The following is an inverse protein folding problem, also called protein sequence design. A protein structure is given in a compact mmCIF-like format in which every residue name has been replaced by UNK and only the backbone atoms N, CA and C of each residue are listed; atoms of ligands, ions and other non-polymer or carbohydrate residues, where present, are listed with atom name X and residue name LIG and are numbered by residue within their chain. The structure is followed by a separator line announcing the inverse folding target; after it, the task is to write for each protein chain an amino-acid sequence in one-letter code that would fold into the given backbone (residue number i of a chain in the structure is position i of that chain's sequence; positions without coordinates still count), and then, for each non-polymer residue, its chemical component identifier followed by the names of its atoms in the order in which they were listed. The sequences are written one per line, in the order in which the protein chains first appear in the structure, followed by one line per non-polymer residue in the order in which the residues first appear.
data_IF_834281557601
#
_entry.id   IF_834281557601
#
_cell.length_a   1.000
_cell.length_b   1.000
_cell.length_c   1.000
_cell.angle_alpha   90.00
_cell.angle_beta   90.00
_cell.angle_gamma   90.00
#
_symmetry.space_group_name_H-M   'P 1'
#
loop_
_entity.id
_entity.type
_entity.pdbx_description
1 polymer ?
#
# COMPACT_ATOMS: atom_id res chain seq x y z
N UNK A 1 14.62 18.68 17.29
CA UNK A 1 14.75 19.03 15.94
C UNK A 1 15.80 20.10 15.38
N UNK A 2 17.01 19.98 15.88
CA UNK A 2 17.67 21.05 15.72
C UNK A 2 18.29 21.21 13.91
N UNK A 3 18.43 22.43 13.96
CA UNK A 3 19.14 22.83 12.42
C UNK A 3 19.77 21.83 11.25
N UNK A 4 20.17 21.00 11.99
CA UNK A 4 20.65 19.53 11.34
C UNK A 4 19.99 19.06 10.98
N UNK A 5 18.46 18.58 11.02
CA UNK A 5 17.79 17.35 10.47
C UNK A 5 16.95 17.80 9.44
N UNK A 6 17.28 18.88 9.07
CA UNK A 6 16.62 19.52 7.57
C UNK A 6 17.74 19.08 6.74
N UNK A 7 18.67 19.41 6.74
CA UNK A 7 20.17 19.04 5.83
C UNK A 7 19.84 17.69 5.30
N UNK A 8 19.20 17.00 6.53
CA UNK A 8 19.47 15.43 6.41
C UNK A 8 18.21 14.43 5.67
N UNK A 9 17.02 15.33 5.27
CA UNK A 9 15.83 15.06 4.66
C UNK A 9 16.16 15.59 3.13
N UNK A 10 16.89 16.53 3.05
CA UNK A 10 17.07 17.20 1.44
C UNK A 10 17.94 16.09 0.96
N UNK A 11 19.05 16.35 1.73
CA UNK A 11 20.96 15.44 1.09
C UNK A 11 20.38 13.89 0.89
N UNK A 12 18.97 13.28 1.34
CA UNK A 12 18.83 12.23 1.11
C UNK A 12 17.55 11.79 0.04
N UNK A 13 16.53 12.98 -0.23
CA UNK A 13 16.23 12.84 -1.31
C UNK A 13 16.82 12.76 -2.89
N UNK A 14 18.24 13.99 -2.54
CA UNK A 14 19.23 14.43 -3.67
C UNK A 14 19.88 13.62 -3.93
N UNK A 15 20.77 12.50 -2.55
CA UNK A 15 21.57 11.26 -2.81
C UNK A 15 20.43 9.91 -3.27
N UNK A 16 19.47 9.81 -3.47
CA UNK A 16 18.74 8.86 -3.53
C UNK A 16 18.39 9.15 -5.32
N UNK A 17 18.19 10.68 -5.56
CA UNK A 17 17.99 11.22 -6.75
C UNK A 17 19.25 10.95 -7.51
N UNK A 18 20.17 11.45 -6.89
CA UNK A 18 21.26 11.10 -8.04
C UNK A 18 21.79 9.60 -7.80
N UNK A 19 21.69 8.95 -6.75
CA UNK A 19 21.96 7.76 -7.11
C UNK A 19 21.39 6.92 -7.97
N UNK A 20 20.38 7.17 -8.34
CA UNK A 20 19.10 6.55 -9.43
C UNK A 20 19.43 7.24 -10.96
N UNK A 21 19.95 8.22 -11.04
CA UNK A 21 20.42 9.02 -12.02
C UNK A 21 21.47 8.24 -12.72
N UNK A 22 22.42 7.95 -11.58
CA UNK A 22 23.86 7.52 -11.93
C UNK A 22 23.48 5.86 -12.43
N UNK A 23 22.73 5.08 -11.59
CA UNK A 23 22.49 3.71 -11.95
C UNK A 23 21.86 3.83 -13.37
N UNK A 24 21.14 4.82 -13.66
CA UNK A 24 20.29 4.97 -14.76
C UNK A 24 21.43 4.72 -15.82
N UNK A 25 21.89 6.22 -15.76
CA UNK A 25 23.17 5.97 -16.94
C UNK A 25 24.36 4.47 -17.07
N UNK A 26 24.64 4.31 -15.97
CA UNK A 26 24.93 2.85 -16.03
C UNK A 26 24.57 1.72 -16.68
N UNK A 27 23.29 1.52 -17.01
CA UNK A 27 22.72 1.04 -17.47
C UNK A 27 22.98 0.96 -19.43
N UNK A 28 23.53 1.90 -19.30
CA UNK A 28 23.87 2.26 -20.97
C UNK A 28 25.76 1.91 -21.42
N UNK A 29 26.16 1.18 -20.49
CA UNK A 29 27.76 0.78 -20.22
C UNK A 29 27.86 -0.27 -20.32
N UNK A 30 26.96 -0.97 -19.15
CA UNK A 30 27.24 -2.37 -19.24
C UNK A 30 26.40 -3.46 -19.77
N UNK A 31 26.57 -4.44 -20.28
CA UNK A 31 25.96 -5.45 -20.39
C UNK A 31 24.50 -5.99 -19.28
N UNK A 32 23.50 -6.74 -19.86
CA UNK A 32 22.46 -6.58 -19.02
C UNK A 32 22.39 -8.03 -18.28
N UNK A 33 23.07 -9.10 -18.16
CA UNK A 33 23.56 -9.77 -17.16
C UNK A 33 23.90 -9.08 -15.96
N UNK A 34 25.27 -8.38 -15.82
CA UNK A 34 26.19 -7.55 -14.92
C UNK A 34 25.22 -6.64 -14.74
N UNK A 35 24.21 -6.15 -15.32
CA UNK A 35 23.49 -5.16 -14.71
C UNK A 35 22.37 -5.63 -13.60
N UNK A 36 21.72 -6.52 -14.15
CA UNK A 36 20.90 -7.71 -13.40
C UNK A 36 21.27 -7.49 -11.86
N UNK A 37 22.55 -8.41 -12.07
CA UNK A 37 23.16 -8.75 -10.54
C UNK A 37 23.71 -7.65 -9.77
N UNK A 38 24.42 -6.83 -10.44
CA UNK A 38 24.42 -5.44 -9.59
C UNK A 38 23.19 -4.94 -9.19
N UNK A 39 22.08 -4.45 -9.65
CA UNK A 39 21.32 -3.96 -9.55
C UNK A 39 20.31 -5.45 -8.14
N UNK A 40 20.14 -6.17 -8.07
CA UNK A 40 19.96 -7.40 -7.44
C UNK A 40 20.64 -7.34 -6.34
N UNK A 41 21.89 -6.27 -6.30
CA UNK A 41 22.40 -6.49 -4.84
C UNK A 41 22.93 -5.23 -3.95
N UNK A 42 23.13 -4.53 -5.33
CA UNK A 42 23.42 -2.88 -4.83
C UNK A 42 22.32 -1.97 -3.84
N UNK A 43 21.54 -1.60 -5.40
CA UNK A 43 20.48 -1.50 -4.31
C UNK A 43 19.55 -1.87 -3.52
N UNK A 44 19.52 -3.13 -3.19
CA UNK A 44 18.90 -3.85 -1.45
C UNK A 44 19.51 -2.90 -0.46
N UNK A 45 20.99 -3.01 -1.06
CA UNK A 45 22.13 -1.93 0.54
C UNK A 45 21.63 -0.98 0.59
N UNK A 46 21.55 -0.07 -0.90
CA UNK A 46 20.98 1.60 -0.49
C UNK A 46 19.89 1.55 0.08
N UNK A 47 18.63 0.49 0.01
CA UNK A 47 17.49 0.74 0.37
C UNK A 47 17.55 0.36 2.07
N UNK A 48 18.32 -0.39 2.13
CA UNK A 48 18.43 -1.13 3.43
C UNK A 48 18.92 0.44 4.14
N UNK A 49 20.29 1.23 4.03
CA UNK A 49 20.32 2.04 4.30
C UNK A 49 20.09 3.20 4.51
N UNK A 50 18.96 3.39 3.68
CA UNK A 50 17.86 4.58 3.63
C UNK A 50 17.07 4.47 4.65
N UNK A 51 16.24 3.03 4.88
CA UNK A 51 15.71 3.13 6.23
C UNK A 51 15.77 3.13 7.05
N UNK A 52 17.25 2.52 7.49
CA UNK A 52 17.98 2.74 8.35
C UNK A 52 18.33 4.05 9.19
N UNK A 53 18.49 4.74 8.33
CA UNK A 53 19.00 6.38 8.39
C UNK A 53 17.54 7.11 8.72
N UNK A 54 16.25 7.01 8.43
CA UNK A 54 15.33 7.43 8.40
C UNK A 54 14.74 6.71 9.82
N UNK A 55 14.55 5.81 10.11
CA UNK A 55 14.59 4.97 11.54
C UNK A 55 15.10 5.78 12.32
N UNK A 56 16.90 5.94 12.47
CA UNK A 56 17.25 6.97 13.12
C UNK A 56 16.82 8.62 13.36
N UNK A 57 16.66 8.77 12.08
CA UNK A 57 16.03 10.66 12.05
C UNK A 57 14.34 10.35 12.81
N UNK A 58 13.35 10.08 12.12
CA UNK A 58 12.25 9.96 12.34
C UNK A 58 11.73 8.97 14.02
N UNK A 59 12.35 8.56 14.44
CA UNK A 59 11.64 6.87 14.84
C UNK A 59 10.57 6.28 14.62
N UNK A 60 10.16 6.45 13.21
CA UNK A 60 9.78 5.51 12.71
C UNK A 60 9.94 5.02 11.37
N UNK A 61 8.98 3.92 10.76
CA UNK A 61 9.26 3.00 9.71
C UNK A 61 8.45 3.77 8.83
N UNK A 62 7.28 4.22 8.67
CA UNK A 62 6.30 4.34 8.20
C UNK A 62 6.69 6.10 7.36
N UNK A 63 7.76 5.85 6.77
CA UNK A 63 7.78 7.89 5.93
C UNK A 63 7.59 7.01 4.36
N UNK A 64 7.55 8.02 3.51
CA UNK A 64 7.07 8.15 2.30
C UNK A 64 8.51 7.33 1.33
N UNK A 65 10.06 7.89 2.28
CA UNK A 65 10.95 7.38 1.84
C UNK A 65 11.22 6.01 2.45
N UNK A 66 10.58 6.03 3.56
CA UNK A 66 11.00 4.10 3.89
C UNK A 66 10.16 3.05 3.02
N UNK A 67 8.62 3.79 3.40
CA UNK A 67 8.04 2.62 2.09
C UNK A 67 8.48 3.00 0.57
N UNK A 68 9.05 3.67 0.23
CA UNK A 68 9.16 3.65 -1.48
C UNK A 68 10.86 2.58 -1.32
N UNK A 69 11.50 3.28 -0.19
CA UNK A 69 12.87 2.37 -0.35
C UNK A 69 13.29 0.62 -0.09
N UNK A 70 11.75 0.06 0.71
CA UNK A 70 11.08 -1.16 1.18
C UNK A 70 10.70 -1.57 -0.36
N UNK A 71 10.47 -1.20 -1.34
CA UNK A 71 9.30 -1.55 -2.30
C UNK A 71 9.79 -1.56 -3.32
N UNK A 72 10.90 -0.25 -3.63
CA UNK A 72 11.65 -0.06 -4.84
C UNK A 72 13.18 -0.27 -4.78
N UNK A 73 13.35 -0.08 -3.91
CA UNK A 73 15.01 -0.26 -3.89
C UNK A 73 15.53 -1.98 -3.36
N UNK A 74 14.11 -2.58 -2.05
CA UNK A 74 14.51 -3.79 -1.84
C UNK A 74 13.39 -4.54 -2.45
N UNK A 75 12.55 -4.67 -2.33
CA UNK A 75 12.07 -5.61 -2.74
C UNK A 75 11.67 -6.11 -4.11
N UNK A 76 11.74 -5.15 -5.05
CA UNK A 76 12.08 -5.35 -6.30
C UNK A 76 13.41 -5.48 -6.96
N UNK A 77 14.67 -5.18 -6.59
CA UNK A 77 15.66 -5.78 -6.85
C UNK A 77 15.69 -7.11 -6.73
N UNK A 78 15.37 -7.47 -5.26
CA UNK A 78 15.64 -8.49 -5.17
C UNK A 78 14.93 -9.89 -6.05
N UNK A 79 13.48 -9.34 -6.95
CA UNK A 79 13.25 -10.71 -7.39
C UNK A 79 13.42 -10.13 -9.09
N UNK A 80 15.08 -9.14 -9.31
CA UNK A 80 15.08 -9.41 -10.37
C UNK A 80 16.12 -10.26 -11.01
N UNK A 81 16.35 -11.19 -10.48
CA UNK A 81 17.03 -12.49 -10.70
C UNK A 81 16.04 -13.64 -11.33
N UNK A 82 16.48 -14.76 -12.20
CA UNK A 82 15.34 -15.66 -12.62
C UNK A 82 14.79 -16.28 -11.53
N UNK A 83 13.91 -16.88 -11.75
CA UNK A 83 13.43 -17.73 -10.66
C UNK A 83 12.47 -18.63 -11.81
N UNK A 84 12.14 -19.96 -10.61
CA UNK A 84 10.98 -21.04 -11.52
C UNK A 84 10.27 -20.15 -12.04
N UNK A 85 9.85 -21.01 -13.34
CA UNK A 85 8.70 -19.25 -14.44
C UNK A 85 8.68 -18.20 -14.58
N UNK A 86 10.01 -17.73 -13.98
CA UNK A 86 10.58 -16.32 -13.93
C UNK A 86 11.76 -15.89 -14.32
N UNK A 87 11.75 -15.49 -15.78
CA UNK A 87 12.89 -15.21 -16.45
C UNK A 87 13.66 -13.66 -15.99
N UNK A 88 14.77 -13.74 -15.55
CA UNK A 88 15.52 -12.46 -15.35
C UNK A 88 14.83 -11.17 -15.71
N UNK A 89 15.00 -10.10 -15.09
CA UNK A 89 14.72 -8.57 -15.12
C UNK A 89 15.46 -7.80 -16.55
N UNK A 90 14.88 -7.86 -17.33
CA UNK A 90 15.53 -6.79 -18.63
C UNK A 90 15.95 -5.41 -18.26
N UNK A 91 17.13 -5.28 -19.07
CA UNK A 91 17.47 -3.94 -18.85
C UNK A 91 16.66 -2.58 -18.82
N UNK A 92 15.23 -2.87 -19.60
CA UNK A 92 14.56 -2.20 -20.19
C UNK A 92 13.64 -2.22 -18.38
N UNK A 93 13.15 -3.04 -18.27
CA UNK A 93 12.70 -3.16 -16.97
C UNK A 93 13.23 -2.39 -15.55
N UNK A 94 14.51 -2.70 -15.42
CA UNK A 94 15.21 -2.53 -14.70
C UNK A 94 15.64 -0.27 -15.06
N UNK A 95 15.33 0.24 -15.86
CA UNK A 95 15.02 1.65 -16.42
C UNK A 95 14.07 2.38 -16.65
N UNK A 96 13.15 1.00 -16.42
CA UNK A 96 11.42 2.21 -16.38
C UNK A 96 11.10 2.11 -14.57
N UNK A 97 11.84 1.04 -13.68
CA UNK A 97 11.60 1.12 -12.22
C UNK A 97 12.43 2.59 -12.02
N UNK A 98 13.60 2.67 -12.70
CA UNK A 98 14.70 3.76 -12.22
C UNK A 98 14.57 5.03 -12.31
N UNK A 99 13.67 4.99 -13.68
CA UNK A 99 12.95 6.55 -14.10
C UNK A 99 11.57 6.71 -12.79
N UNK A 100 10.96 6.03 -13.05
CA UNK A 100 10.25 6.26 -11.59
C UNK A 100 10.43 6.68 -10.68
N UNK A 101 11.58 5.87 -10.05
CA UNK A 101 12.30 6.26 -9.01
C UNK A 101 12.59 7.89 -8.59
N UNK A 102 13.84 8.24 -10.06
CA UNK A 102 13.91 9.66 -10.17
C UNK A 102 13.13 10.44 -10.08
N UNK A 103 11.60 10.55 -10.69
CA UNK A 103 10.34 11.32 -10.16
C UNK A 103 9.92 11.21 -9.24
N UNK A 104 9.87 10.41 -8.43
CA UNK A 104 9.65 10.34 -7.03
C UNK A 104 10.47 10.97 -6.14
N UNK A 105 11.65 10.37 -6.12
CA UNK A 105 12.71 11.69 -5.38
C UNK A 105 12.93 12.42 -5.94
N UNK A 106 12.99 12.88 -6.99
CA UNK A 106 12.84 14.79 -7.17
C UNK A 106 11.84 15.29 -7.22
N UNK A 107 10.57 14.56 -7.07
CA UNK A 107 9.45 15.63 -6.62
C UNK A 107 9.50 16.01 -4.94
N UNK A 108 9.89 14.65 -4.28
CA UNK A 108 9.75 15.17 -3.12
C UNK A 108 11.30 16.18 -2.56
N UNK A 109 11.87 15.76 -3.15
CA UNK A 109 13.01 16.66 -3.07
C UNK A 109 12.54 17.99 -3.39
N UNK A 110 11.93 18.65 -4.00
CA UNK A 110 11.06 19.87 -4.70
C UNK A 110 10.06 20.15 -3.65
N UNK A 111 9.08 19.34 -2.62
CA UNK A 111 8.14 19.41 -1.67
C UNK A 111 9.10 19.59 -0.40
N UNK A 112 10.07 18.98 -0.31
CA UNK A 112 10.84 19.23 1.13
C UNK A 112 11.27 20.28 0.63
N UNK A 113 11.51 21.13 0.23
CA UNK A 113 12.31 22.71 -0.37
C UNK A 113 10.98 23.41 0.19
N UNK A 114 9.98 23.44 -0.48
CA UNK A 114 8.63 24.04 -0.23
C UNK A 114 8.16 24.19 1.45
N UNK A 115 8.57 22.92 1.89
CA UNK A 115 7.58 22.24 3.34
C UNK A 115 8.94 22.89 4.40
N UNK A 116 10.09 23.20 3.80
CA UNK A 116 10.92 23.50 4.89
C UNK A 116 10.26 24.37 6.57
N UNK A 117 9.07 25.20 6.28
CA UNK A 117 8.70 25.60 7.02
C UNK A 117 7.89 24.59 8.12
N UNK A 118 7.88 23.35 7.92
CA UNK A 118 6.40 22.52 8.48
C UNK A 118 7.38 21.57 9.74
N UNK A 119 8.67 21.67 9.05
CA UNK A 119 8.99 20.79 10.08
C UNK A 119 10.08 21.18 11.34
N UNK A 120 9.40 22.51 11.61
CA UNK A 120 10.52 23.65 12.42
C UNK A 120 9.87 23.54 13.97
N UNK A 121 8.71 23.16 13.73
CA UNK A 121 8.02 22.93 15.06
C UNK A 121 8.89 21.40 15.44
N UNK A 122 9.57 22.13 16.54
CA UNK A 122 9.75 21.00 17.48
C UNK A 122 8.71 20.83 18.22
N UNK A 123 7.90 20.04 17.69
CA UNK A 123 6.76 19.07 18.05
C UNK A 123 7.48 18.15 19.71
N UNK A 124 7.87 18.93 20.64
CA UNK A 124 8.74 18.48 22.48
C UNK A 124 7.64 17.92 22.84
N UNK A 125 7.66 16.58 23.27
CA UNK A 125 7.60 15.64 23.66
C UNK A 125 5.95 15.78 24.66
N UNK A 126 5.41 16.20 24.16
CA UNK A 126 3.74 15.82 24.93
C UNK A 126 3.40 14.31 24.04
N UNK A 127 3.15 13.65 25.01
CA UNK A 127 2.43 12.41 24.67
C UNK A 127 1.20 12.55 23.77
N UNK A 128 1.35 12.49 22.82
CA UNK A 128 0.47 12.84 21.62
C UNK A 128 -0.97 12.88 22.63
N UNK A 129 -1.53 13.88 22.43
CA UNK A 129 -3.15 14.18 23.40
C UNK A 129 -4.54 13.32 22.44
N UNK A 130 -4.61 12.16 23.10
CA UNK A 130 -5.40 11.29 22.55
C UNK A 130 -6.71 12.46 22.30
N UNK A 131 -6.89 12.14 20.73
CA UNK A 131 -8.11 12.96 20.66
C UNK A 131 -9.36 12.80 21.32
N UNK A 132 -9.53 13.59 21.79
CA UNK A 132 -11.15 13.28 22.82
C UNK A 132 -12.58 13.28 21.77
N UNK A 133 -12.41 12.09 21.71
CA UNK A 133 -13.94 11.97 20.70
C UNK A 133 -14.82 11.36 21.46
N UNK A 134 -15.86 11.82 21.02
CA UNK A 134 -17.63 11.67 21.90
C UNK A 134 -17.40 9.96 22.04
N UNK A 135 -18.42 9.34 23.03
CA UNK A 135 -18.82 8.40 23.27
C UNK A 135 -19.85 7.80 22.12
N UNK A 136 -20.15 8.56 21.11
CA UNK A 136 -21.21 8.89 19.75
C UNK A 136 -20.04 7.70 18.94
N UNK A 137 -19.23 9.22 18.58
CA UNK A 137 -18.37 8.61 17.71
C UNK A 137 -17.51 7.02 17.66
N UNK A 138 -17.28 6.85 18.89
CA UNK A 138 -16.68 5.70 19.96
C UNK A 138 -17.73 4.53 19.61
N UNK A 139 -18.94 4.63 19.66
CA UNK A 139 -19.74 3.74 19.42
C UNK A 139 -20.47 3.92 18.29
N UNK A 140 -20.11 4.64 17.62
CA UNK A 140 -20.53 4.42 15.71
C UNK A 140 -19.66 3.36 15.01
N UNK A 141 -18.16 3.69 15.77
CA UNK A 141 -17.24 2.48 15.22
C UNK A 141 -17.09 1.16 15.55
N UNK A 142 -18.00 1.61 16.90
CA UNK A 142 -18.02 -0.32 17.75
C UNK A 142 -19.56 -0.67 16.44
N UNK A 143 -20.44 -0.19 16.24
CA UNK A 143 -21.63 -0.84 15.63
C UNK A 143 -20.92 -0.83 13.99
N UNK A 144 -20.36 -0.03 13.31
CA UNK A 144 -19.66 -0.17 12.20
C UNK A 144 -18.79 -1.59 11.96
N UNK A 145 -18.18 -1.64 13.14
CA UNK A 145 -17.61 -3.28 12.89
C UNK A 145 -18.47 -4.39 13.55
N UNK A 146 -19.06 -4.29 14.65
CA UNK A 146 -20.41 -5.49 14.73
C UNK A 146 -21.10 -5.89 13.35
N UNK A 147 -21.73 -4.17 12.69
CA UNK A 147 -22.17 -4.72 10.88
C UNK A 147 -21.36 -5.65 10.49
N UNK A 148 -20.15 -5.39 10.26
CA UNK A 148 -19.04 -6.16 9.32
C UNK A 148 -18.80 -7.53 10.00
N UNK A 149 -18.84 -7.87 11.51
CA UNK A 149 -19.06 -9.08 11.45
C UNK A 149 -19.91 -9.83 11.69
N UNK A 150 -21.23 -9.23 11.91
CA UNK A 150 -22.76 -9.96 11.47
C UNK A 150 -22.82 -10.27 9.88
N UNK A 151 -22.41 -9.40 9.62
CA UNK A 151 -22.63 -9.79 7.94
C UNK A 151 -21.60 -10.65 7.44
N UNK A 152 -20.11 -10.80 8.05
CA UNK A 152 -19.46 -12.53 7.68
C UNK A 152 -19.72 -13.45 8.14
N UNK A 153 -20.57 -13.21 9.03
CA UNK A 153 -21.44 -14.38 9.96
C UNK A 153 -22.57 -15.06 9.49
N UNK A 154 -23.63 -13.93 8.78
CA UNK A 154 -24.69 -14.10 7.75
C UNK A 154 -23.85 -15.03 6.51
N UNK A 155 -23.18 -14.48 5.82
CA UNK A 155 -22.02 -15.16 4.49
C UNK A 155 -21.90 -16.65 5.29
N UNK A 156 -21.15 -16.59 6.00
CA UNK A 156 -20.91 -17.79 6.83
C UNK A 156 -21.81 -19.01 6.50
N UNK A 157 -23.07 -18.47 7.43
CA UNK A 157 -23.81 -19.78 7.45
C UNK A 157 -25.00 -19.75 6.23
N UNK A 158 -24.58 -18.75 5.23
CA UNK A 158 -25.08 -18.64 3.84
C UNK A 158 -24.62 -19.77 3.14
N UNK A 159 -23.06 -19.61 3.23
CA UNK A 159 -22.23 -21.03 2.14
C UNK A 159 -21.83 -22.18 2.79
N UNK A 160 -22.47 -22.12 3.98
CA UNK A 160 -22.19 -23.37 4.91
C UNK A 160 -20.98 -24.29 5.09
N UNK A 161 -19.78 -23.20 4.12
CA UNK A 161 -18.48 -24.10 4.34
C UNK A 161 -17.68 -22.88 5.04
N UNK A 162 -16.14 -23.67 5.50
CA UNK A 162 -15.06 -23.13 5.72
C UNK A 162 -14.09 -22.33 4.36
N UNK A 163 -14.08 -20.89 3.32
CA UNK A 163 -13.72 -20.86 2.54
C UNK A 163 -12.27 -21.08 2.75
N UNK A 164 -11.46 -20.60 4.24
CA UNK A 164 -9.49 -20.91 3.76
C UNK A 164 -9.97 -21.99 3.54
N UNK A 165 -10.35 -23.45 4.23
CA UNK A 165 -10.44 -24.93 3.86
C UNK A 165 -10.64 -25.11 3.14
N UNK A 166 -11.84 -25.17 1.89
CA UNK A 166 -12.43 -25.56 0.96
C UNK A 166 -11.34 -25.48 -0.64
N UNK A 167 -10.77 -26.41 -0.38
CA UNK A 167 -9.58 -26.95 -1.53
C UNK A 167 -10.46 -27.02 -2.56
N UNK A 168 -10.68 -26.49 -4.11
CA UNK A 168 -10.80 -26.76 -5.49
C UNK A 168 -12.31 -25.88 -5.74
N UNK A 169 -12.34 -24.36 -5.54
CA UNK A 169 -13.71 -24.12 -5.68
C UNK A 169 -13.44 -23.55 -6.94
N UNK A 170 -13.43 -23.69 -8.25
CA UNK A 170 -13.70 -23.03 -9.57
C UNK A 170 -13.11 -22.32 -9.72
N UNK A 171 -11.55 -21.18 -10.89
CA UNK A 171 -11.70 -20.04 -11.15
C UNK A 171 -13.04 -19.38 -11.03
N UNK A 172 -13.70 -19.61 -11.75
CA UNK A 172 -15.71 -19.48 -12.05
C UNK A 172 -16.19 -18.77 -10.54
N UNK A 173 -15.89 -20.12 -9.82
CA UNK A 173 -16.22 -19.67 -8.24
C UNK A 173 -15.88 -19.13 -7.80
N UNK A 174 -14.52 -18.73 -7.70
CA UNK A 174 -13.74 -17.42 -7.26
C UNK A 174 -14.15 -16.14 -7.55
N UNK A 175 -15.22 -16.04 -8.88
CA UNK A 175 -16.13 -15.01 -8.58
C UNK A 175 -17.63 -15.03 -7.97
N UNK A 176 -17.76 -16.25 -6.86
CA UNK A 176 -18.80 -15.83 -5.96
C UNK A 176 -18.96 -14.30 -4.99
N UNK A 177 -18.88 -12.68 -6.23
CA UNK A 177 -20.10 -12.74 -6.23
C UNK A 177 -20.77 -12.63 -4.63
N UNK A 178 -20.68 -11.96 -3.75
CA UNK A 178 -21.69 -11.29 -2.72
C UNK A 178 -22.73 -12.20 -2.22
N UNK A 179 -22.68 -13.42 -1.74
CA UNK A 179 -23.61 -14.03 -1.09
C UNK A 179 -24.79 -13.48 -0.69
N UNK A 180 -24.86 -12.02 -0.70
CA UNK A 180 -26.46 -11.32 -0.89
C UNK A 180 -25.88 -9.84 -1.38
N UNK A 181 -26.96 -9.07 -1.66
CA UNK A 181 -26.59 -7.89 -1.87
C UNK A 181 -25.52 -6.88 -0.93
N UNK A 182 -24.72 -6.26 -1.31
CA UNK A 182 -23.99 -5.19 -0.20
C UNK A 182 -23.33 -6.19 0.37
N UNK A 183 -22.69 -7.26 0.54
CA UNK A 183 -21.63 -8.07 1.43
C UNK A 183 -20.34 -7.91 1.08
N UNK A 184 -20.27 -7.52 -0.01
CA UNK A 184 -18.57 -6.72 -0.08
C UNK A 184 -18.38 -5.18 0.70
N UNK A 185 -20.11 -4.33 0.61
CA UNK A 185 -19.48 -3.16 1.25
C UNK A 185 -19.62 -3.36 2.55
N UNK A 186 -20.51 -3.99 3.43
CA UNK A 186 -21.15 -4.25 5.04
C UNK A 186 -19.27 -5.25 5.15
N UNK A 187 -18.88 -5.64 4.55
CA UNK A 187 -17.89 -6.86 4.95
C UNK A 187 -16.38 -5.78 5.30
N UNK A 188 -16.38 -4.79 4.23
CA UNK A 188 -15.21 -3.69 4.34
C UNK A 188 -15.09 -2.82 5.74
N UNK A 189 -16.41 -2.46 5.84
CA UNK A 189 -17.32 -1.14 6.89
C UNK A 189 -16.59 -1.97 7.98
N UNK A 190 -15.90 -3.54 8.62
CA UNK A 190 -15.38 -3.69 9.78
C UNK A 190 -13.75 -3.33 9.78
N UNK A 191 -13.13 -2.88 8.54
CA UNK A 191 -11.70 -2.34 8.25
C UNK A 191 -11.69 -1.18 8.50
N UNK A 192 -13.20 -0.19 8.23
CA UNK A 192 -12.71 1.24 8.92
C UNK A 192 -13.11 1.37 10.23
N UNK A 193 -14.13 0.64 10.71
CA UNK A 193 -14.22 0.75 12.43
C UNK A 193 -13.16 0.52 12.98
N UNK A 194 -12.10 -0.48 12.64
CA UNK A 194 -10.97 -0.92 13.22
C UNK A 194 -10.01 -0.08 13.34
N UNK A 195 -10.03 0.24 12.00
CA UNK A 195 -8.61 1.41 11.71
C UNK A 195 -9.06 2.60 13.07
N UNK A 196 -10.26 2.87 13.34
CA UNK A 196 -10.98 4.45 13.71
C UNK A 196 -10.25 3.84 15.26
N UNK A 197 -11.05 2.87 15.87
CA UNK A 197 -10.69 2.24 17.25
C UNK A 197 -9.37 2.20 17.69
N UNK A 198 -8.51 1.60 16.24
CA UNK A 198 -7.25 1.85 17.42
C UNK A 198 -6.64 2.78 16.82
N UNK A 199 -7.13 3.89 16.31
CA UNK A 199 -6.82 5.12 16.29
C UNK A 199 -7.21 5.97 17.90
N UNK A 200 -8.38 5.93 18.44
CA UNK A 200 -8.33 6.16 19.49
C UNK A 200 -8.19 5.61 20.77
N UNK A 201 -7.33 5.79 20.86
CA UNK A 201 -6.79 5.10 22.49
C UNK A 201 -7.27 5.39 23.81
N UNK A 202 -7.35 5.35 24.81
CA UNK A 202 -6.77 4.09 25.09
C UNK A 202 -7.69 3.00 24.40
N UNK A 203 -7.42 1.71 23.77
CA UNK A 203 -8.11 0.62 23.36
C UNK A 203 -8.50 -0.35 24.86
N UNK A 204 -9.92 -0.46 24.79
CA UNK A 204 -11.07 -1.28 25.88
C UNK A 204 -10.48 -2.87 25.52
N UNK A 205 -10.42 -3.41 26.55
CA UNK A 205 -10.70 -5.28 26.15
C UNK A 205 -11.84 -5.16 25.09
N UNK A 206 -12.42 -5.33 24.96
CA UNK A 206 -13.71 -5.26 23.84
C UNK A 206 -13.33 -4.81 22.45
N UNK A 207 -12.93 -3.50 22.05
CA UNK A 207 -12.80 -3.08 20.88
C UNK A 207 -11.70 -4.05 20.27
N UNK A 208 -10.51 -4.52 21.34
CA UNK A 208 -9.45 -5.43 20.84
C UNK A 208 -10.45 -6.94 20.40
N UNK A 209 -11.13 -7.19 21.52
CA UNK A 209 -11.96 -8.99 21.14
C UNK A 209 -12.61 -8.25 19.64
N UNK A 210 -13.43 -7.23 19.60
CA UNK A 210 -13.47 -7.01 18.04
C UNK A 210 -13.06 -6.96 17.06
N UNK A 211 -11.87 -6.25 17.00
CA UNK A 211 -11.09 -6.18 15.88
C UNK A 211 -10.82 -7.64 15.81
N UNK A 212 -9.99 -8.37 16.63
CA UNK A 212 -9.94 -9.76 16.48
C UNK A 212 -10.80 -10.68 15.55
N UNK A 213 -12.06 -10.26 16.11
CA UNK A 213 -13.06 -11.20 15.79
C UNK A 213 -13.16 -10.99 14.04
N UNK A 214 -13.61 -9.13 13.97
CA UNK A 214 -13.46 -9.33 12.68
C UNK A 214 -12.34 -9.91 11.35
N UNK A 215 -10.79 -10.06 12.20
CA UNK A 215 -9.97 -10.08 10.90
C UNK A 215 -10.10 -12.19 11.27
N UNK A 216 -10.73 -12.48 12.23
CA UNK A 216 -10.84 -13.80 11.98
C UNK A 216 -11.89 -14.31 11.58
N UNK A 217 -12.73 -13.71 11.46
CA UNK A 217 -14.19 -14.26 10.47
C UNK A 217 -13.65 -13.54 9.14
N UNK A 218 -12.79 -12.24 8.80
CA UNK A 218 -12.28 -12.46 7.27
C UNK A 218 -11.57 -13.11 6.64
N UNK A 219 -10.88 -14.46 7.68
CA UNK A 219 -9.90 -15.35 7.58
C UNK A 219 -10.86 -16.29 6.90
N UNK A 220 -11.88 -16.80 7.70
CA UNK A 220 -12.74 -17.76 7.66
C UNK A 220 -13.73 -17.65 6.12
N UNK A 221 -14.14 -16.69 6.13
CA UNK A 221 -14.21 -16.38 4.61
C UNK A 221 -13.75 -16.25 3.49
N UNK A 222 -12.33 -16.42 3.86
CA UNK A 222 -11.24 -16.13 2.26
C UNK A 222 -11.67 -14.76 2.11
N UNK A 223 -11.81 -13.28 2.67
CA UNK A 223 -11.43 -12.27 2.32
C UNK A 223 -9.78 -11.79 2.43
N UNK A 224 -9.04 -12.26 2.00
CA UNK A 224 -7.66 -12.43 2.47
C UNK A 224 -7.13 -10.76 1.83
N UNK A 225 -7.20 -10.11 1.13
CA UNK A 225 -7.48 -8.42 0.82
C UNK A 225 -7.67 -7.75 1.60
N UNK A 226 -9.14 -8.44 2.40
CA UNK A 226 -9.47 -7.10 2.99
C UNK A 226 -8.66 -6.91 4.40
N UNK A 227 -7.98 -8.29 4.39
CA UNK A 227 -7.06 -8.67 6.03
C UNK A 227 -5.91 -7.81 5.81
N UNK A 228 -4.96 -7.67 4.86
CA UNK A 228 -4.29 -6.84 4.50
C UNK A 228 -3.88 -5.88 4.23
N UNK A 229 -5.60 -5.19 3.73
CA UNK A 229 -5.73 -3.60 4.03
C UNK A 229 -5.92 -3.49 4.97
N UNK A 230 -6.71 -4.16 6.19
CA UNK A 230 -6.73 -3.70 7.87
C UNK A 230 -5.41 -3.76 8.48
N UNK A 231 -4.87 -4.77 8.26
CA UNK A 231 -3.13 -4.91 9.10
C UNK A 231 -2.47 -3.59 8.77
N UNK A 232 -2.59 -3.09 7.30
CA UNK A 232 -1.79 -2.01 7.01
C UNK A 232 -2.14 -0.41 7.35
N UNK A 233 -3.73 -0.59 7.65
CA UNK A 233 -4.49 0.45 7.88
C UNK A 233 -4.14 0.66 9.69
N UNK A 234 -4.23 -0.21 10.17
CA UNK A 234 -4.15 -0.53 11.48
C UNK A 234 -2.36 0.40 12.07
N UNK A 235 -1.50 -0.54 11.09
CA UNK A 235 -0.08 -0.06 11.38
C UNK A 235 0.12 1.00 10.85
N UNK A 236 -0.45 1.52 9.92
CA UNK A 236 -0.05 3.08 9.38
C UNK A 236 -0.71 4.11 10.39
N UNK A 237 -1.85 3.86 11.49
CA UNK A 237 -2.15 4.40 12.64
C UNK A 237 -1.21 4.34 13.58
N UNK A 238 0.38 3.69 13.75
CA UNK A 238 1.57 3.92 14.47
C UNK A 238 2.37 4.74 14.00
N UNK A 239 2.43 5.28 12.50
CA UNK A 239 3.42 6.09 11.57
C UNK A 239 3.96 7.46 12.74
N UNK A 240 3.37 7.65 13.81
CA UNK A 240 3.90 8.94 14.34
C UNK A 240 3.83 8.72 15.64
N UNK A 241 4.12 7.24 16.33
CA UNK A 241 4.20 6.74 17.37
C UNK A 241 5.59 6.27 17.42
N UNK A 242 6.85 6.70 18.53
CA UNK A 242 7.68 6.39 18.99
C UNK A 242 7.79 5.40 19.41
N UNK A 243 8.63 3.84 18.75
CA UNK A 243 8.70 2.83 19.40
C UNK A 243 9.56 2.52 20.00
N UNK A 244 9.72 2.02 21.14
CA UNK A 244 11.18 1.72 22.14
C UNK A 244 11.35 0.82 21.27
N UNK A 245 12.56 -0.25 22.01
CA UNK A 245 12.70 -1.33 21.03
C UNK A 245 12.03 -2.62 21.72
N UNK A 246 11.45 -2.42 23.11
CA UNK A 246 10.43 -3.54 23.02
C UNK A 246 9.47 -3.65 22.51
N UNK A 247 8.73 -2.44 22.10
CA UNK A 247 7.53 -2.75 21.27
C UNK A 247 7.70 -2.96 20.20
N UNK A 248 9.00 -2.91 18.98
CA UNK A 248 9.59 -3.02 17.68
C UNK A 248 9.61 -4.32 18.17
N UNK A 249 10.64 -5.02 18.83
CA UNK A 249 10.70 -6.42 18.83
C UNK A 249 9.13 -7.11 18.85
N UNK A 250 7.90 -6.73 19.84
CA UNK A 250 6.53 -7.25 19.45
C UNK A 250 5.91 -7.02 18.13
N UNK A 251 6.30 -5.85 18.02
CA UNK A 251 5.64 -6.13 16.11
C UNK A 251 6.42 -6.37 15.53
N UNK A 252 7.53 -6.37 15.62
CA UNK A 252 8.25 -7.51 14.47
C UNK A 252 7.48 -9.42 14.53
N UNK A 253 7.80 -9.56 16.24
CA UNK A 253 7.56 -11.03 16.56
C UNK A 253 6.36 -11.23 15.82
N UNK A 254 5.26 -10.25 16.29
CA UNK A 254 3.90 -10.14 15.88
C UNK A 254 3.50 -10.37 13.74
N UNK A 255 4.48 -9.67 13.34
CA UNK A 255 4.95 -9.47 11.87
C UNK A 255 4.98 -10.90 11.39
N UNK A 256 6.51 -11.67 12.14
CA UNK A 256 6.71 -13.04 11.46
C UNK A 256 5.34 -14.20 11.53
N UNK A 257 4.96 -13.73 13.10
CA UNK A 257 3.57 -14.82 13.31
C UNK A 257 2.54 -14.69 12.25
N UNK A 258 2.43 -13.63 11.72
CA UNK A 258 1.56 -13.21 10.75
C UNK A 258 1.93 -13.49 9.17
N UNK A 259 3.19 -13.68 9.07
CA UNK A 259 3.43 -13.82 7.76
C UNK A 259 3.36 -15.45 7.74
N UNK A 260 4.18 -16.00 9.02
CA UNK A 260 4.20 -17.72 8.96
C UNK A 260 3.25 -18.19 9.05
N UNK A 261 1.96 -17.65 9.37
CA UNK A 261 0.75 -18.06 9.52
C UNK A 261 0.24 -17.96 7.93
N UNK A 262 0.44 -16.57 6.80
CA UNK A 262 0.08 -16.86 5.44
C UNK A 262 0.90 -17.87 5.37
N UNK A 263 1.95 -18.09 5.15
CA UNK A 263 3.09 -19.29 4.04
C UNK A 263 2.22 -20.68 4.76
N UNK A 264 1.80 -20.61 5.98
CA UNK A 264 1.39 -22.25 6.40
C UNK A 264 -0.24 -22.15 5.60
N UNK A 265 -0.63 -21.22 5.55
CA UNK A 265 -2.54 -21.46 4.80
C UNK A 265 -2.24 -21.32 3.36
N UNK A 266 -0.72 -21.43 2.64
CA UNK A 266 -0.84 -20.93 1.20
C UNK A 266 0.13 -22.06 1.11
N UNK A 267 0.63 -23.32 1.58
CA UNK A 267 1.06 -24.30 1.70
C UNK A 267 -0.10 -25.18 1.99
N UNK A 268 -0.65 -25.61 2.42
CA UNK A 268 -1.77 -26.28 2.68
C UNK A 268 -2.79 -26.07 1.57
N UNK A 269 -3.03 -25.01 1.04
CA UNK A 269 -4.05 -24.64 -0.71
C UNK A 269 -3.65 -24.77 -1.57
N UNK A 270 -2.01 -24.54 -1.75
CA UNK A 270 -1.31 -24.34 -3.19
C UNK A 270 -1.51 -25.86 -3.35
N UNK A 271 -2.35 -26.69 -4.43
CA UNK A 271 -2.31 -28.05 -4.61
C UNK A 271 -1.74 -28.23 -5.64
N UNK A 272 -0.49 -29.11 -5.46
CA UNK A 272 0.21 -29.82 -6.58
C UNK A 272 -0.24 -29.61 -7.75
N UNK A 273 -1.45 -30.13 -8.17
CA UNK A 273 -2.34 -30.59 -9.06
C UNK A 273 -2.32 -29.30 -9.86
N UNK A 274 -2.86 -27.56 -8.96
CA UNK A 274 -2.90 -26.47 -9.90
C UNK A 274 -1.95 -26.15 -10.26
N UNK A 275 -0.84 -25.84 -10.40
CA UNK A 275 0.64 -26.09 -10.66
C UNK A 275 1.22 -26.92 -11.89
N UNK A 276 0.48 -28.10 -11.23
CA UNK A 276 1.20 -28.90 -12.65
C UNK A 276 0.28 -28.54 -13.65
N UNK A 277 -1.17 -28.27 -13.49
CA UNK A 277 -1.93 -28.53 -14.73
C UNK A 277 -1.99 -26.51 -15.16
N UNK A 278 -1.41 -25.69 -14.26
CA UNK A 278 -1.14 -24.54 -15.49
C UNK A 278 0.31 -24.32 -15.39
N UNK A 279 1.27 -24.86 -15.68
CA UNK A 279 2.85 -24.29 -15.03
C UNK A 279 3.20 -25.77 -16.58
N UNK A 280 2.68 -27.00 -15.78
CA UNK A 280 3.51 -27.96 -16.68
C UNK A 280 3.35 -28.75 -17.69
N UNK A 281 1.87 -28.57 -17.86
CA UNK A 281 0.67 -29.98 -18.47
C UNK A 281 0.65 -28.67 -20.00
N UNK A 282 0.63 -26.95 -19.78
CA UNK A 282 1.15 -26.08 -20.75
C UNK A 282 2.25 -25.88 -21.36
N UNK A 283 3.46 -26.72 -20.84
CA UNK A 283 4.91 -26.57 -20.95
C UNK A 283 5.34 -24.72 -20.50
N UNK A 284 4.89 -24.10 -19.79
CA UNK A 284 5.00 -22.92 -19.10
C UNK A 284 6.68 -23.58 -18.57
N UNK A 285 6.28 -24.49 -17.81
CA UNK A 285 7.72 -24.99 -17.03
C UNK A 285 7.86 -26.37 -16.70
N UNK A 286 8.83 -26.89 -17.18
CA UNK A 286 9.96 -28.12 -17.11
C UNK A 286 10.22 -28.70 -16.03
N UNK A 287 10.09 -27.69 -15.27
CA UNK A 287 10.83 -28.04 -13.27
C UNK A 287 9.89 -28.96 -12.50
N UNK A 288 10.20 -28.86 -11.10
CA UNK A 288 9.09 -29.42 -10.01
C UNK A 288 8.12 -28.90 -9.29
N UNK A 289 6.67 -29.05 -9.42
CA UNK A 289 6.19 -28.63 -8.61
C UNK A 289 6.06 -28.00 -7.52
N UNK A 290 6.92 -28.58 -6.66
CA UNK A 290 7.70 -28.23 -5.63
C UNK A 290 8.81 -26.59 -5.44
N UNK A 291 9.22 -26.66 -6.31
CA UNK A 291 10.28 -25.42 -6.89
C UNK A 291 9.28 -24.64 -7.17
N UNK A 292 8.43 -24.17 -7.86
CA UNK A 292 6.82 -23.71 -8.46
C UNK A 292 6.07 -23.23 -6.90
N UNK A 293 5.94 -23.59 -5.83
CA UNK A 293 5.20 -23.57 -4.69
C UNK A 293 6.52 -22.89 -3.42
N UNK A 294 7.56 -23.15 -3.33
CA UNK A 294 8.28 -22.69 -3.09
C UNK A 294 8.97 -21.19 -3.49
N UNK A 295 8.81 -21.18 -4.77
CA UNK A 295 8.72 -19.75 -5.53
C UNK A 295 7.92 -18.58 -5.37
N UNK A 296 6.36 -18.97 -5.00
CA UNK A 296 5.09 -18.52 -5.35
C UNK A 296 5.55 -16.83 -4.84
N UNK A 297 5.93 -16.66 -3.64
CA UNK A 297 6.08 -15.32 -3.09
C UNK A 297 6.63 -14.55 -4.21
N UNK A 298 7.81 -14.82 -4.43
CA UNK A 298 9.18 -14.44 -5.21
C UNK A 298 8.42 -13.91 -6.31
N UNK A 299 7.55 -14.84 -7.42
CA UNK A 299 6.85 -14.63 -8.32
C UNK A 299 6.19 -13.60 -8.41
N UNK A 300 5.15 -13.79 -7.18
CA UNK A 300 4.36 -12.60 -7.03
C UNK A 300 4.58 -11.40 -7.18
N UNK A 301 5.87 -10.54 -6.33
CA UNK A 301 7.14 -9.95 -6.70
C UNK A 301 7.48 -9.22 -7.60
N UNK A 302 8.06 -10.26 -8.27
CA UNK A 302 8.69 -10.08 -9.90
C UNK A 302 7.76 -10.54 -11.17
N UNK A 303 7.07 -10.78 -10.94
CA UNK A 303 6.35 -10.77 -12.10
C UNK A 303 5.65 -9.51 -13.02
N UNK A 304 4.99 -8.95 -11.60
CA UNK A 304 4.50 -7.43 -11.86
C UNK A 304 5.41 -6.25 -12.66
N UNK A 305 6.55 -7.10 -12.49
CA UNK A 305 7.66 -5.68 -13.29
C UNK A 305 7.96 -6.38 -14.83
N UNK A 306 7.55 -7.85 -14.98
CA UNK A 306 7.63 -8.20 -16.26
C UNK A 306 6.83 -7.94 -17.10
N UNK A 307 5.79 -8.30 -16.36
CA UNK A 307 4.56 -7.50 -17.17
C UNK A 307 4.36 -5.75 -17.58
N UNK A 308 5.14 -5.54 -16.67
CA UNK A 308 5.65 -3.86 -16.77
C UNK A 308 5.86 -3.91 -18.22
N UNK A 309 7.20 -4.94 -18.48
CA UNK A 309 7.83 -4.86 -19.99
C UNK A 309 6.92 -4.84 -20.82
N UNK A 310 6.44 -5.90 -20.22
CA UNK A 310 5.42 -6.33 -21.75
C UNK A 310 4.28 -5.01 -21.78
N UNK A 311 3.94 -4.73 -21.30
CA UNK A 311 3.02 -3.45 -21.63
C UNK A 311 3.04 -2.03 -22.00
N UNK A 312 4.55 -2.13 -22.02
CA UNK A 312 5.60 -0.99 -22.78
C UNK A 312 6.42 -1.07 -23.98
N UNK A 313 6.39 -2.50 -23.93
CA UNK A 313 6.71 -2.89 -25.19
C UNK A 313 5.90 -3.38 -26.33
N UNK A 314 4.60 -3.67 -26.36
CA UNK A 314 3.46 -3.59 -26.93
C UNK A 314 3.23 -3.03 -28.11
N UNK A 315 3.75 -1.07 -27.48
CA UNK A 315 3.69 -0.19 -28.80
C UNK A 315 4.44 0.43 -28.93
N UNK A 316 5.37 0.59 -28.59
CA UNK A 316 6.78 1.23 -28.76
C UNK A 316 7.94 0.51 -29.98
N UNK A 317 8.06 0.80 -30.50
CA UNK A 317 9.80 0.10 -31.39
C UNK A 317 10.61 1.03 -30.25
N UNK A 318 10.89 -0.13 -29.45
CA UNK A 318 12.30 0.54 -28.06
C UNK A 318 13.49 1.19 -29.29
N UNK A 319 13.53 0.72 -30.68
CA UNK A 319 14.76 1.53 -31.08
C UNK A 319 14.49 2.83 -30.97
N UNK A 320 13.26 4.08 -30.57
CA UNK A 320 13.14 4.93 -30.93
C UNK A 320 13.42 5.28 -29.16
N UNK A 321 13.68 5.09 -28.26
CA UNK A 321 13.69 5.40 -27.19
C UNK A 321 14.87 6.33 -26.75
N UNK A 322 16.14 5.78 -27.77
CA UNK A 322 17.20 6.79 -28.09
C UNK A 322 16.81 8.19 -28.55
N UNK A 323 15.54 8.52 -29.23
CA UNK A 323 15.34 9.73 -29.84
C UNK A 323 14.61 9.96 -28.79
N UNK A 324 15.05 10.89 -27.69
CA UNK A 324 14.27 12.01 -27.02
C UNK A 324 14.43 13.64 -27.66
N UNK A 325 13.65 13.19 -29.72
CA UNK A 325 13.05 14.18 -29.94
C UNK A 325 12.36 15.04 -29.68
N UNK A 326 12.42 16.05 -28.98
CA UNK A 326 11.09 17.16 -28.60
C UNK A 326 9.83 17.37 -29.60
N UNK A 327 10.13 15.66 -29.93
CA UNK A 327 8.94 15.36 -30.34
C UNK A 327 7.50 16.15 -29.77
N UNK A 328 6.90 16.76 -30.66
CA UNK A 328 6.01 17.98 -30.16
C UNK A 328 4.82 17.26 -29.38
N UNK A 329 4.10 17.94 -28.45
CA UNK A 329 2.74 18.04 -27.23
C UNK A 329 1.68 17.33 -27.54
N UNK A 330 1.76 17.04 -29.37
CA UNK A 330 0.55 16.51 -29.90
C UNK A 330 0.16 15.25 -29.72
N UNK A 331 0.96 14.36 -28.93
CA UNK A 331 0.65 12.74 -28.85
C UNK A 331 0.49 12.47 -27.65
N UNK A 332 -0.19 13.11 -26.89
CA UNK A 332 -0.65 12.77 -25.46
C UNK A 332 -1.46 11.60 -24.91
N UNK A 333 -2.13 10.62 -26.03
CA UNK A 333 -3.82 9.97 -25.88
C UNK A 333 -3.69 8.84 -26.98
N UNK A 334 -2.11 8.28 -27.03
CA UNK A 334 -1.94 6.95 -27.50
C UNK A 334 -2.05 6.40 -26.30
N UNK A 335 -3.67 5.99 -26.34
CA UNK A 335 -3.77 4.40 -25.35
C UNK A 335 -3.38 3.28 -25.56
N UNK A 336 -2.97 2.39 -24.72
CA UNK A 336 -3.01 0.87 -25.64
C UNK A 336 -4.77 0.17 -26.03
N UNK A 337 -4.21 -0.50 -26.73
CA UNK A 337 -5.45 -1.29 -27.54
C UNK A 337 -5.07 -2.08 -26.86
N UNK A 338 -5.87 -2.06 -26.10
CA UNK A 338 -6.16 -3.50 -25.03
C UNK A 338 -4.85 -4.38 -24.21
N UNK A 339 -4.72 -4.03 -23.01
CA UNK A 339 -4.17 -4.99 -21.90
C UNK A 339 -4.42 -6.28 -22.29
N UNK A 340 -3.47 -7.07 -23.32
CA UNK A 340 -3.09 -8.44 -23.46
C UNK A 340 -2.02 -8.68 -22.59
N UNK A 341 -2.83 -8.80 -21.42
CA UNK A 341 -2.06 -9.31 -20.39
C UNK A 341 -1.57 -10.67 -20.69
N UNK A 342 -0.22 -10.77 -20.75
CA UNK A 342 0.07 -12.35 -21.28
C UNK A 342 0.16 -13.24 -19.87
N UNK A 343 0.79 -12.81 -18.80
CA UNK A 343 1.02 -13.59 -17.83
C UNK A 343 0.65 -13.27 -16.69
N UNK A 344 -0.48 -14.29 -16.09
CA UNK A 344 -0.80 -14.80 -14.91
C UNK A 344 -0.52 -15.49 -14.15
N UNK A 345 -0.54 -15.14 -12.73
CA UNK A 345 -0.02 -15.96 -11.71
C UNK A 345 -1.36 -16.34 -11.21
N UNK A 346 -1.73 -17.84 -11.36
CA UNK A 346 -2.76 -18.13 -10.85
C UNK A 346 -3.80 -17.80 -12.03
N UNK A 347 -4.18 -17.01 -12.22
CA UNK A 347 -4.97 -16.37 -13.52
C UNK A 347 -5.36 -15.51 -12.63
N UNK A 348 -4.71 -14.49 -12.40
CA UNK A 348 -4.15 -13.09 -11.99
C UNK A 348 -3.46 -12.09 -12.37
N UNK A 349 -3.57 -10.92 -13.18
CA UNK A 349 -2.74 -10.25 -13.95
C UNK A 349 -1.87 -9.52 -12.76
N UNK A 350 -0.89 -9.90 -12.21
CA UNK A 350 -0.36 -8.46 -11.51
C UNK A 350 0.38 -7.62 -12.11
N UNK A 351 -0.17 -6.59 -11.80
CA UNK A 351 0.96 -4.99 -12.56
C UNK A 351 1.47 -3.58 -11.49
N UNK A 352 2.43 -3.77 -12.12
CA UNK A 352 2.97 -2.46 -11.00
C UNK A 352 1.81 -1.13 -11.22
N UNK A 353 2.55 -0.14 -10.32
CA UNK A 353 1.37 0.84 -10.80
C UNK A 353 2.42 1.85 -11.91
N UNK A 354 3.28 1.75 -12.24
CA UNK A 354 3.66 2.41 -13.53
C UNK A 354 3.20 1.65 -14.63
N UNK A 355 2.64 0.51 -14.96
CA UNK A 355 2.13 0.01 -15.96
C UNK A 355 0.82 0.50 -15.82
N UNK A 356 -0.25 0.41 -14.98
CA UNK A 356 -1.38 1.32 -15.08
C UNK A 356 -1.12 2.97 -15.01
N UNK A 357 -0.08 3.70 -14.54
CA UNK A 357 0.23 5.09 -15.18
C UNK A 357 0.24 4.97 -16.59
N UNK A 358 0.68 4.34 -17.22
CA UNK A 358 0.99 4.48 -18.44
C UNK A 358 0.08 3.98 -19.16
N UNK A 359 -1.40 2.55 -18.90
CA UNK A 359 -2.25 2.12 -19.61
C UNK A 359 -3.06 3.29 -19.41
N UNK A 360 -3.29 4.29 -18.91
CA UNK A 360 -4.10 5.49 -18.32
C UNK A 360 -3.58 6.83 -18.67
N UNK A 361 -2.37 7.16 -19.20
CA UNK A 361 -1.97 8.48 -19.22
C UNK A 361 -0.86 8.26 -20.44
N UNK A 362 -0.29 7.14 -21.02
CA UNK A 362 0.52 6.68 -22.22
C UNK A 362 1.74 7.49 -21.96
N UNK A 363 2.56 7.84 -22.65
CA UNK A 363 3.67 9.11 -22.84
C UNK A 363 3.59 10.01 -21.32
N UNK A 364 2.74 10.17 -20.81
CA UNK A 364 2.67 10.87 -20.04
C UNK A 364 2.44 10.58 -18.59
N UNK A 365 2.95 8.99 -18.30
CA UNK A 365 3.07 8.19 -17.29
C UNK A 365 3.49 9.22 -15.96
N UNK A 366 4.74 9.57 -16.48
CA UNK A 366 6.01 10.19 -15.65
C UNK A 366 5.08 11.41 -14.90
N UNK A 367 4.55 12.30 -15.44
CA UNK A 367 3.63 13.19 -14.69
C UNK A 367 3.15 13.06 -13.87
N UNK A 368 2.47 11.87 -13.67
CA UNK A 368 1.55 11.20 -12.86
C UNK A 368 2.01 10.43 -11.32
N UNK A 369 3.43 10.19 -12.03
CA UNK A 369 4.68 9.94 -10.95
C UNK A 369 4.86 11.07 -10.13
N UNK A 370 5.30 12.22 -10.54
CA UNK A 370 4.99 13.41 -10.32
C UNK A 370 4.32 14.20 -9.34
N UNK A 371 2.69 13.92 -9.87
CA UNK A 371 1.88 14.36 -8.98
C UNK A 371 1.54 13.77 -8.17
N UNK A 372 1.98 11.61 -8.00
CA UNK A 372 1.59 11.05 -7.12
C UNK A 372 2.65 11.32 -6.08
N UNK A 373 3.90 11.54 -6.25
CA UNK A 373 4.84 11.97 -4.98
C UNK A 373 4.75 13.39 -4.24
N UNK A 374 3.88 14.43 -5.44
CA UNK A 374 4.26 15.29 -4.85
C UNK A 374 3.07 15.42 -3.78
N UNK A 375 1.80 14.66 -3.68
CA UNK A 375 0.65 14.09 -2.91
C UNK A 375 1.06 13.79 -1.70
N UNK A 376 2.10 12.23 -1.83
CA UNK A 376 2.42 11.80 -1.04
C UNK A 376 3.26 12.44 0.10
N UNK A 377 4.04 13.25 -0.27
CA UNK A 377 5.26 13.73 0.87
C UNK A 377 4.35 14.95 1.55
N UNK A 378 3.39 15.99 0.27
CA UNK A 378 2.62 16.49 1.06
C UNK A 378 1.64 16.05 1.94
N UNK A 379 1.06 15.29 2.23
CA UNK A 379 0.11 14.46 3.23
C UNK A 379 0.57 14.59 4.27
N UNK A 380 2.07 14.12 4.09
CA UNK A 380 3.11 13.26 4.94
C UNK A 380 3.74 14.64 5.60
N UNK A 381 4.40 15.55 5.39
CA UNK A 381 4.47 17.00 5.92
C UNK A 381 3.24 17.69 6.71
N UNK A 382 1.83 17.62 6.15
CA UNK A 382 0.79 18.46 6.87
C UNK A 382 0.54 17.35 8.07
N UNK A 383 0.33 16.09 7.86
CA UNK A 383 0.16 14.83 9.20
C UNK A 383 1.11 15.24 10.11
N UNK A 384 2.57 15.71 9.55
CA UNK A 384 3.02 16.03 11.09
C UNK A 384 3.05 17.43 11.85
N UNK A 385 2.60 18.16 10.68
CA UNK A 385 2.24 19.31 11.72
C UNK A 385 0.67 19.38 12.42
N UNK A 386 0.11 18.45 11.66
CA UNK A 386 -2.08 18.43 12.55
C UNK A 386 -1.71 16.70 12.83
N UNK A 387 -0.60 16.43 13.70
CA UNK A 387 -1.03 14.88 14.00
C UNK A 387 -1.75 14.32 14.99
N UNK A 388 -2.46 15.39 15.49
CA UNK A 388 -3.61 15.31 16.64
C UNK A 388 -4.89 15.00 15.74
N UNK A 389 -5.03 15.39 14.31
CA UNK A 389 -6.06 15.33 13.43
C UNK A 389 -6.99 14.20 12.71
N UNK A 390 -7.57 13.72 12.76
CA UNK A 390 -8.32 12.25 12.32
C UNK A 390 -8.01 12.03 10.95
N UNK A 391 -8.29 12.90 10.14
CA UNK A 391 -8.16 13.64 8.83
C UNK A 391 -6.74 13.67 8.45
N UNK A 392 -5.72 13.90 8.60
CA UNK A 392 -4.73 13.98 8.18
C UNK A 392 -4.07 12.48 8.72
N UNK A 393 -4.51 11.77 9.79
CA UNK A 393 -3.97 10.56 9.64
C UNK A 393 -4.37 9.64 8.88
N UNK A 394 -5.72 10.05 8.57
CA UNK A 394 -6.61 8.69 7.27
C UNK A 394 -5.87 9.46 6.27
N UNK A 395 -5.60 10.38 5.92
CA UNK A 395 -5.53 10.63 4.44
C UNK A 395 -3.51 10.33 4.00
N UNK A 396 -3.08 9.98 5.42
CA UNK A 396 -1.59 9.53 5.47
C UNK A 396 -1.72 7.83 5.35
N UNK A 397 -2.56 7.13 5.64
CA UNK A 397 -2.81 6.09 5.89
C UNK A 397 -3.53 5.24 4.35
N UNK A 398 -4.11 6.43 3.88
CA UNK A 398 -4.57 5.57 2.69
C UNK A 398 -2.87 6.28 1.66
N UNK A 399 -2.41 6.99 1.59
CA UNK A 399 -0.96 7.14 0.70
C UNK A 399 -0.08 5.87 1.16
N UNK A 400 0.13 5.64 2.44
CA UNK A 400 0.25 4.43 2.74
C UNK A 400 0.24 3.20 2.04
N UNK A 401 -1.41 2.97 2.40
CA UNK A 401 -2.05 2.15 1.64
C UNK A 401 -1.62 1.74 0.10
N UNK A 402 -1.47 3.10 -0.40
CA UNK A 402 -1.36 3.37 -2.10
C UNK A 402 0.03 2.89 -2.05
N UNK A 403 0.98 3.20 -1.64
CA UNK A 403 2.71 3.22 -1.69
C UNK A 403 3.16 1.38 -1.22
N UNK A 404 2.49 1.06 -0.40
CA UNK A 404 2.54 -0.18 0.07
C UNK A 404 2.42 -1.04 -0.54
N UNK A 405 1.32 -1.07 -1.41
CA UNK A 405 0.92 -2.00 -2.50
C UNK A 405 0.64 -1.78 -3.79
N UNK A 406 1.66 -0.84 -4.68
CA UNK A 406 2.00 -0.07 -5.65
C UNK A 406 2.57 -1.39 -6.67
N UNK A 407 2.49 -2.51 -6.47
CA UNK A 407 2.62 -3.62 -7.19
C UNK A 407 1.72 -4.71 -6.93
N UNK A 408 0.70 -4.53 -6.54
CA UNK A 408 -0.72 -5.20 -6.36
C UNK A 408 -1.55 -4.79 -7.48
N UNK A 409 -2.10 -6.63 -7.72
CA UNK A 409 -3.11 -6.35 -9.37
C UNK A 409 -4.07 -5.61 -8.86
N UNK A 410 -4.53 -4.99 -7.68
CA UNK A 410 -6.09 -5.05 -7.44
C UNK A 410 -6.07 -3.23 -7.32
N UNK A 411 -5.49 -2.74 -8.41
CA UNK A 411 -5.30 -1.41 -8.29
C UNK A 411 -6.43 -0.35 -8.42
N UNK A 412 -7.54 -1.29 -9.08
CA UNK A 412 -9.01 -0.78 -8.74
C UNK A 412 -9.68 -0.77 -7.82
N UNK A 413 -9.07 -1.26 -6.53
CA UNK A 413 -9.54 -1.65 -5.56
C UNK A 413 -9.17 -0.07 -4.69
N UNK A 414 -8.05 0.30 -5.08
CA UNK A 414 -7.93 1.67 -3.98
C UNK A 414 -8.34 3.01 -4.29
N UNK A 415 -9.17 3.05 -5.36
CA UNK A 415 -10.59 3.88 -5.41
C UNK A 415 -11.19 4.15 -4.37
N UNK A 416 -11.87 2.64 -4.31
CA UNK A 416 -12.84 2.39 -3.42
C UNK A 416 -12.03 2.46 -2.01
N UNK A 417 -11.15 2.78 -1.49
CA UNK A 417 -10.23 3.00 -0.01
C UNK A 417 -9.88 4.85 -0.20
N UNK A 418 -9.78 5.28 -1.21
CA UNK A 418 -9.36 7.08 -1.74
C UNK A 418 -10.33 7.54 -1.28
N UNK A 419 -11.63 7.02 -1.71
CA UNK A 419 -12.83 8.09 -1.93
C UNK A 419 -13.69 7.93 -0.74
N UNK A 420 -14.08 6.34 -0.01
CA UNK A 420 -15.03 5.88 0.45
C UNK A 420 -14.56 6.17 2.08
N UNK A 421 -13.54 5.56 2.62
CA UNK A 421 -13.08 5.69 3.73
C UNK A 421 -12.96 7.47 4.22
N UNK A 422 -12.26 8.26 3.74
CA UNK A 422 -12.55 9.57 3.70
C UNK A 422 -13.99 10.29 4.20
N UNK A 423 -14.63 10.04 2.85
CA UNK A 423 -16.34 10.23 2.84
C UNK A 423 -17.10 9.86 4.08
N UNK A 424 -16.99 8.53 4.63
CA UNK A 424 -17.64 7.97 5.50
C UNK A 424 -17.11 8.55 6.95
N UNK A 425 -15.98 8.66 7.35
CA UNK A 425 -15.53 9.16 8.32
C UNK A 425 -15.90 11.18 8.48
N UNK A 426 -16.20 11.16 7.44
CA UNK A 426 -16.02 12.88 7.39
C UNK A 426 -17.93 13.32 7.60
N UNK A 427 -18.44 11.97 7.25
CA UNK A 427 -19.83 12.02 7.65
C UNK A 427 -20.32 11.66 8.86
N UNK A 428 -19.70 10.76 9.57
CA UNK A 428 -19.38 10.25 10.97
C UNK A 428 -19.08 11.73 12.31
N UNK A 429 -18.17 12.38 11.95
CA UNK A 429 -17.43 13.73 12.53
C UNK A 429 -18.64 14.86 12.08
N UNK A 430 -19.33 14.94 11.10
CA UNK A 430 -20.11 16.09 10.62
C UNK A 430 -21.25 15.71 11.41
N UNK A 431 -21.92 14.31 11.95
CA UNK A 431 -22.76 14.67 12.77
C UNK A 431 -22.39 14.62 14.51
N UNK A 432 -21.18 14.31 15.14
CA UNK A 432 -20.76 14.29 16.04
C UNK A 432 -20.88 15.91 16.56
N UNK A 433 -20.19 16.67 15.43
CA UNK A 433 -20.38 18.07 15.38
C UNK A 433 -21.73 18.90 15.21
N UNK A 434 -23.07 18.55 14.47
CA UNK A 434 -24.01 18.99 14.73
C UNK A 434 -24.74 18.60 16.07
N UNK A 435 -24.24 17.28 16.58
CA UNK A 435 -24.81 16.97 17.90
C UNK A 435 -24.25 17.94 19.08
N UNK A 436 -22.77 18.50 19.19
CA UNK A 436 -22.40 19.03 20.14
C UNK A 436 -23.29 20.39 19.96
N UNK A 437 -23.04 21.15 18.66
CA UNK A 437 -23.82 22.08 18.53
C UNK A 437 -25.36 22.30 19.39
N UNK A 438 -25.95 21.00 19.32
CA UNK A 438 -27.69 21.35 19.49
C UNK A 438 -27.67 21.39 20.72
N UNK A 439 -26.90 20.73 21.62
CA UNK A 439 -26.33 20.61 23.45
C UNK A 439 -26.04 22.19 23.72
N UNK A 440 -25.03 22.93 23.19
CA UNK A 440 -24.32 23.83 23.51
C UNK A 440 -25.52 25.26 23.47
N UNK A 441 -26.71 24.85 22.93
CA UNK A 441 -28.10 26.19 22.66
C UNK A 441 -29.47 25.17 23.77
N UNK A 442 -28.83 25.42 25.04
CA UNK A 442 -30.11 25.41 26.19
C UNK A 442 -31.11 26.83 26.00
N UNK A 443 -32.08 26.39 24.75
CA UNK A 443 -32.97 28.12 25.27
C UNK A 443 -32.78 29.32 26.07
N UNK A 444 -32.55 30.11 25.48
CA UNK A 444 -33.12 31.48 26.40
C UNK A 444 -34.16 31.50 26.55
N UNK A 445 -34.07 30.62 28.06
CA UNK A 445 -35.72 31.19 29.12
C UNK A 445 -35.73 32.50 28.86
N UNK A 446 -36.67 32.82 28.71
CA UNK A 446 -36.87 34.16 29.27
C UNK A 446 -37.11 34.77 30.75
N UNK A 447 -36.42 35.05 31.41
CA UNK A 447 -36.49 35.46 32.49
C UNK A 447 -37.43 36.75 32.43
N UNK A 448 -38.94 36.53 32.73
CA UNK A 448 -39.68 37.46 32.78
C UNK A 448 -39.14 38.63 34.22
N UNK A 449 -38.68 39.87 33.85
CA UNK A 449 -38.32 41.11 34.44
C UNK A 449 -39.89 41.94 35.14
N UNK A 450 -39.78 40.80 36.13
CA UNK A 450 -40.42 42.10 37.41
C UNK A 450 -39.70 42.68 38.44
N UNK A 451 -39.15 43.70 38.25
CA UNK A 451 -39.61 44.76 39.19
C UNK A 451 -39.28 46.03 38.39
#
# INVERSE_FOLDING_TARGET
MTKYGYVSVQARYLLLTLFQVLFFLTTYVFSESVMVYVYAILVPIIGIWSIVFDYRQFRTLVTPISIYSFVWLICMPITSLEAPAMEPLSLIGIRIILSGGIFFCASGLFISLLCKRFIATDVDSEIFALPSISNFVLNMLRLITIISCASLVVNFLITGSIKIFSSGVDPADRKTIDSFFGFSFLSSLGTIGSFGLVHYRPLKRIDISLIVLYITLQLLTGQRWFIIVTILLILSSYSFVRFGKKEWISVFLGSLLIASFFIVLTYFRSSSSDFETYYIKTGIYSGSTKDLSNTEIIRYFGMCQRNMVTVFSQQYDISKLLQFSLTPILFPIIKPNELSLDTSINAYTANNILSYLYSDMGNLWWLLVVILSIIVNFIFYYTRFYSNHFMARILWSTCVLGLSLSFFAYVNAYFYWIILFPAMIGVILMIDHSSQKSTLNPTRSKIPKQI
#
